data_IF_714633026520
#
_entry.id   IF_714633026520
#
_cell.length_a   1.000
_cell.length_b   1.000
_cell.length_c   1.000
_cell.angle_alpha   90.00
_cell.angle_beta   90.00
_cell.angle_gamma   90.00
#
_symmetry.space_group_name_H-M   'P 1'
#
loop_
_entity.id
_entity.type
_entity.pdbx_description
1 polymer ?
#
# COMPACT_ATOMS: atom_id res chain seq x y z
N UNK A 1 -8.82 23.21 8.15
CA UNK A 1 -9.56 21.99 8.80
C UNK A 1 -9.42 21.60 10.15
N UNK A 2 -10.65 20.89 10.29
CA UNK A 2 -11.45 20.36 11.50
C UNK A 2 -10.59 20.20 12.68
N UNK A 3 -10.21 20.24 13.90
CA UNK A 3 -9.40 19.84 14.86
C UNK A 3 -9.48 18.25 15.11
N UNK A 4 -10.44 17.65 14.77
CA UNK A 4 -10.78 16.18 14.58
C UNK A 4 -9.85 15.25 13.49
N UNK A 5 -10.20 16.44 12.23
CA UNK A 5 -9.59 15.54 11.15
C UNK A 5 -8.06 15.91 11.08
N UNK A 6 -7.23 17.14 11.74
CA UNK A 6 -5.70 17.14 12.28
C UNK A 6 -5.46 16.11 13.35
N UNK A 7 -6.14 16.09 14.40
CA UNK A 7 -5.72 14.67 15.11
C UNK A 7 -5.59 13.54 14.32
N UNK A 8 -6.71 12.93 13.36
CA UNK A 8 -6.69 11.53 12.96
C UNK A 8 -5.45 11.77 12.00
N UNK A 9 -5.15 12.53 11.47
CA UNK A 9 -4.31 12.85 10.30
C UNK A 9 -2.84 12.65 10.84
N UNK A 10 -2.61 13.57 12.10
CA UNK A 10 -1.28 13.74 12.83
C UNK A 10 -0.80 12.31 13.13
N UNK A 11 -2.31 12.08 13.92
CA UNK A 11 -1.71 10.44 15.02
C UNK A 11 -1.46 9.24 14.02
N UNK A 12 -2.23 9.35 12.42
CA UNK A 12 -2.14 8.49 11.69
C UNK A 12 -0.18 8.64 11.11
N UNK A 13 0.40 9.24 10.95
CA UNK A 13 1.62 9.49 10.81
C UNK A 13 1.82 9.01 12.15
N UNK A 14 2.03 9.56 13.13
CA UNK A 14 2.69 9.25 14.49
C UNK A 14 2.74 7.08 14.61
N UNK A 15 1.17 6.54 14.15
CA UNK A 15 0.97 5.37 14.46
C UNK A 15 2.00 4.64 13.52
N UNK A 16 1.91 5.18 12.02
CA UNK A 16 2.75 4.47 11.23
C UNK A 16 4.17 4.61 11.04
N UNK A 17 4.66 5.36 11.13
CA UNK A 17 6.30 5.80 11.58
C UNK A 17 7.22 5.10 12.59
N UNK A 18 6.40 5.35 13.82
CA UNK A 18 6.35 4.76 15.19
C UNK A 18 6.44 3.61 15.81
N UNK A 19 5.02 3.53 15.21
CA UNK A 19 4.82 2.19 15.87
C UNK A 19 3.65 2.41 16.59
N UNK A 20 2.55 1.22 16.56
CA UNK A 20 1.32 1.60 17.15
C UNK A 20 1.78 1.62 19.16
N UNK A 21 2.09 0.37 19.28
CA UNK A 21 2.52 -0.23 20.78
C UNK A 21 3.17 0.96 21.21
N UNK A 22 3.90 1.72 20.29
CA UNK A 22 4.90 3.25 21.16
C UNK A 22 4.50 4.31 21.27
N UNK A 23 3.38 4.78 20.56
CA UNK A 23 2.51 5.52 21.31
C UNK A 23 1.33 6.28 21.87
N UNK A 24 1.36 6.69 22.58
CA UNK A 24 0.22 6.94 24.20
C UNK A 24 -0.50 8.34 23.61
N UNK A 25 -1.79 7.82 23.92
CA UNK A 25 -2.27 9.29 24.27
C UNK A 25 -1.74 10.99 24.15
N UNK A 26 -0.75 10.75 25.49
CA UNK A 26 -0.03 11.90 25.85
C UNK A 26 0.66 12.46 24.97
N UNK A 27 1.63 11.63 24.17
CA UNK A 27 2.94 11.10 23.00
C UNK A 27 1.84 12.22 21.60
N UNK A 28 0.43 11.87 21.70
CA UNK A 28 -0.32 12.75 20.78
C UNK A 28 -0.66 14.43 20.86
N UNK A 29 -0.88 14.30 22.14
CA UNK A 29 -1.47 15.46 22.65
C UNK A 29 -0.29 16.08 22.87
N UNK A 30 0.40 16.03 22.84
CA UNK A 30 1.82 17.14 22.88
C UNK A 30 2.35 17.15 22.31
N UNK A 31 2.03 15.72 20.70
CA UNK A 31 2.64 16.09 19.31
C UNK A 31 1.84 17.82 18.86
N UNK A 32 0.66 17.25 19.02
CA UNK A 32 -0.35 18.40 18.52
C UNK A 32 -0.47 19.19 19.37
N UNK A 33 0.37 19.72 20.29
CA UNK A 33 0.30 21.14 21.25
C UNK A 33 -1.47 21.22 21.82
N UNK A 34 -1.94 20.12 22.08
CA UNK A 34 -3.29 20.20 22.64
C UNK A 34 -3.44 19.66 24.11
N UNK A 35 -4.46 20.00 25.24
CA UNK A 35 -4.74 19.30 25.72
C UNK A 35 -5.12 17.58 25.79
N UNK A 36 -4.24 17.13 26.83
CA UNK A 36 -4.88 15.70 27.02
C UNK A 36 -6.45 15.69 26.97
N UNK A 37 -6.79 16.47 28.16
CA UNK A 37 -8.83 16.58 28.31
C UNK A 37 -9.32 16.92 26.77
N UNK A 38 -8.71 17.80 25.86
CA UNK A 38 -9.30 17.85 24.40
C UNK A 38 -8.83 16.81 23.91
N UNK A 39 -8.44 16.31 23.46
CA UNK A 39 -7.97 14.56 23.05
C UNK A 39 -9.02 13.99 23.42
N UNK A 40 -9.22 13.65 24.69
CA UNK A 40 -10.25 12.55 25.31
C UNK A 40 -11.80 12.77 25.10
N UNK A 41 -11.83 14.56 25.16
CA UNK A 41 -13.05 15.22 24.44
C UNK A 41 -13.90 14.56 23.10
N UNK A 42 -12.70 14.40 22.17
CA UNK A 42 -12.58 14.22 20.49
C UNK A 42 -13.14 12.53 20.66
N UNK A 43 -12.09 12.23 21.11
CA UNK A 43 -12.21 10.19 21.18
C UNK A 43 -12.02 9.53 22.80
N UNK A 44 -12.72 8.71 22.59
CA UNK A 44 -12.86 7.46 24.00
C UNK A 44 -11.39 7.60 24.75
N UNK A 45 -10.42 6.50 23.11
CA UNK A 45 -9.48 6.20 24.54
C UNK A 45 -8.29 5.68 22.63
N UNK A 46 -7.93 5.41 22.91
CA UNK A 46 -6.47 4.55 21.73
C UNK A 46 -6.87 4.19 20.67
N UNK A 47 -8.08 3.24 20.97
CA UNK A 47 -8.53 1.96 20.08
C UNK A 47 -9.25 2.80 19.24
N UNK A 48 -10.13 3.82 19.83
CA UNK A 48 -11.10 4.64 18.73
C UNK A 48 -10.64 5.64 18.04
N UNK A 49 -9.35 6.01 18.35
CA UNK A 49 -8.52 6.94 17.31
C UNK A 49 -7.99 6.37 16.50
N UNK A 50 -7.39 4.85 16.73
CA UNK A 50 -6.46 4.23 15.84
C UNK A 50 -7.38 3.48 14.50
N UNK A 51 -8.86 3.03 15.55
CA UNK A 51 -9.65 2.65 14.32
C UNK A 51 -10.33 3.56 13.01
N UNK A 52 -10.16 5.18 13.47
CA UNK A 52 -10.44 6.00 12.52
C UNK A 52 -9.15 6.65 11.19
N UNK A 53 -8.01 6.64 12.51
CA UNK A 53 -6.97 6.24 11.65
C UNK A 53 -6.59 5.31 10.49
N UNK A 54 -6.57 3.91 10.86
CA UNK A 54 -7.09 2.86 9.97
C UNK A 54 -7.82 3.35 8.81
N UNK A 55 -9.42 3.56 9.36
CA UNK A 55 -10.48 3.31 8.41
C UNK A 55 -10.03 4.51 7.10
N UNK A 56 -9.53 6.00 7.67
CA UNK A 56 -9.16 7.26 6.44
C UNK A 56 -8.41 6.36 5.60
N UNK A 57 -7.27 5.95 6.33
CA UNK A 57 -5.68 5.63 5.45
C UNK A 57 -6.50 4.79 4.46
N UNK A 58 -6.92 3.35 4.59
CA UNK A 58 -7.39 2.79 3.68
C UNK A 58 -8.63 3.52 2.22
N UNK A 59 -9.60 4.57 2.98
CA UNK A 59 -10.59 5.25 2.19
C UNK A 59 -9.58 5.64 1.11
N UNK A 60 -8.63 6.71 2.02
CA UNK A 60 -7.61 7.55 0.85
C UNK A 60 -6.73 6.68 -0.20
N UNK A 61 -6.14 5.24 0.54
CA UNK A 61 -5.40 4.91 -0.40
C UNK A 61 -6.22 3.95 -1.70
N UNK A 62 -7.31 3.53 -1.28
CA UNK A 62 -8.80 3.24 -2.29
C UNK A 62 -8.68 4.31 -3.42
N UNK A 63 -9.37 5.56 -2.89
CA UNK A 63 -9.19 6.56 -3.47
C UNK A 63 -8.26 7.18 -4.84
N UNK A 64 -6.96 6.76 -4.05
CA UNK A 64 -5.73 6.75 -4.84
C UNK A 64 -5.84 5.89 -6.00
N UNK A 65 -5.86 4.79 -5.53
CA UNK A 65 -5.85 3.81 -6.63
C UNK A 65 -6.13 3.51 -7.78
N UNK A 66 -8.15 4.05 -7.30
CA UNK A 66 -9.08 3.95 -8.23
C UNK A 66 -8.56 5.33 -9.39
N UNK A 67 -7.91 6.48 -9.03
CA UNK A 67 -7.58 7.78 -9.80
C UNK A 67 -6.44 7.29 -10.29
N UNK A 68 -5.60 6.27 -10.05
CA UNK A 68 -4.13 5.40 -10.13
C UNK A 68 -4.56 4.71 -11.56
N UNK A 69 -5.79 3.98 -11.23
CA UNK A 69 -6.11 2.91 -12.41
C UNK A 69 -6.76 3.58 -13.66
N UNK A 70 -7.55 4.28 -13.29
CA UNK A 70 -8.57 5.49 -14.34
C UNK A 70 -7.27 6.27 -15.23
N UNK A 71 -5.94 6.62 -14.82
CA UNK A 71 -5.63 7.74 -15.61
C UNK A 71 -4.47 7.09 -16.22
N UNK A 72 -4.23 5.59 -16.83
CA UNK A 72 -3.27 5.06 -17.31
C UNK A 72 -4.02 4.35 -18.69
N UNK A 73 -3.20 4.76 -19.66
CA UNK A 73 -3.52 4.21 -21.31
C UNK A 73 -3.46 3.04 -21.39
N UNK A 74 -2.74 1.61 -20.56
CA UNK A 74 -2.87 0.93 -20.97
C UNK A 74 -2.95 -0.18 -19.70
N UNK A 75 -2.97 -1.48 -19.36
CA UNK A 75 -2.32 -2.27 -17.86
C UNK A 75 -1.13 -2.23 -17.61
N UNK A 76 -0.20 -2.51 -18.57
CA UNK A 76 1.28 -2.48 -18.30
C UNK A 76 1.57 -0.88 -17.80
N UNK A 77 1.23 -0.01 -18.48
CA UNK A 77 1.24 1.36 -17.27
C UNK A 77 1.15 1.29 -16.08
N UNK A 78 -0.26 0.90 -15.93
CA UNK A 78 -0.73 0.85 -14.78
C UNK A 78 -0.34 0.09 -13.23
N UNK A 79 0.33 -0.98 -13.70
CA UNK A 79 0.77 -2.29 -12.88
C UNK A 79 2.82 -1.33 -12.83
N UNK A 80 3.25 -0.64 -13.75
CA UNK A 80 4.32 -0.25 -13.56
C UNK A 80 4.20 1.04 -12.70
N UNK A 81 3.03 1.85 -12.57
CA UNK A 81 3.06 2.81 -11.95
C UNK A 81 3.13 2.94 -10.59
N UNK A 82 1.81 1.68 -10.19
CA UNK A 82 1.73 1.00 -8.90
C UNK A 82 3.09 0.87 -8.43
N UNK A 83 4.12 -0.13 -9.30
CA UNK A 83 5.55 -0.71 -8.80
C UNK A 83 6.35 1.01 -8.06
N UNK A 84 5.74 2.14 -8.93
CA UNK A 84 6.91 3.46 -8.58
C UNK A 84 6.24 3.69 -7.38
N UNK A 85 4.99 3.76 -7.59
CA UNK A 85 4.10 4.15 -5.78
C UNK A 85 4.49 3.41 -4.63
N UNK A 86 4.81 1.72 -4.52
CA UNK A 86 5.00 1.22 -3.92
C UNK A 86 6.56 1.42 -3.11
N UNK A 87 7.66 1.50 -4.48
CA UNK A 87 9.03 1.86 -4.30
C UNK A 87 8.85 2.97 -3.15
N UNK A 88 8.41 4.33 -3.10
CA UNK A 88 8.53 5.64 -2.83
C UNK A 88 7.43 5.36 -1.18
N UNK A 89 6.44 4.57 -1.42
CA UNK A 89 5.72 4.60 0.38
C UNK A 89 6.26 3.67 1.42
N UNK A 90 6.43 2.21 0.81
CA UNK A 90 7.26 1.27 1.65
C UNK A 90 8.47 1.57 2.73
N UNK A 91 8.94 2.87 2.38
CA UNK A 91 9.99 3.22 3.48
C UNK A 91 9.64 4.51 4.68
N UNK A 92 8.20 4.10 4.40
CA UNK A 92 7.73 5.20 5.42
C UNK A 92 6.93 4.30 6.43
N UNK A 93 6.78 3.12 6.48
CA UNK A 93 5.93 2.14 7.26
C UNK A 93 6.79 1.34 8.39
N UNK A 94 6.50 1.90 9.71
CA UNK A 94 7.38 0.89 10.60
C UNK A 94 6.58 -0.54 10.33
N UNK A 95 7.57 -1.42 10.19
CA UNK A 95 7.43 -3.00 10.65
C UNK A 95 6.81 -3.54 11.44
N UNK A 96 6.36 -2.93 12.55
CA UNK A 96 5.73 -3.51 13.73
C UNK A 96 4.46 -3.19 13.60
N UNK A 97 4.10 -2.52 13.11
CA UNK A 97 2.43 -2.15 12.59
C UNK A 97 1.35 -3.01 12.11
N UNK A 98 2.12 -3.88 11.38
CA UNK A 98 1.07 -5.22 11.26
C UNK A 98 1.18 -5.54 11.75
N UNK A 99 2.15 -6.08 12.80
CA UNK A 99 1.88 -7.32 13.75
C UNK A 99 1.53 -6.37 15.20
N UNK A 100 1.31 -5.47 15.59
CA UNK A 100 0.89 -4.76 16.42
C UNK A 100 -0.89 -4.67 16.27
N UNK A 101 -1.40 -4.33 15.07
CA UNK A 101 -2.63 -4.85 14.28
C UNK A 101 -3.02 -6.04 14.50
N UNK A 102 -2.17 -6.88 14.26
CA UNK A 102 -2.55 -8.47 14.52
C UNK A 102 -3.15 -8.59 15.62
N UNK A 103 -1.98 -8.69 16.40
CA UNK A 103 -1.86 -9.07 18.03
C UNK A 103 -2.47 -8.54 18.92
N UNK A 104 -2.85 -6.55 18.98
CA UNK A 104 -3.70 -6.34 19.80
C UNK A 104 -4.47 -5.70 19.26
N UNK A 105 -4.86 -5.55 18.03
CA UNK A 105 -6.26 -4.65 17.48
C UNK A 105 -6.82 -5.51 16.21
N UNK A 106 -6.88 -6.95 16.63
CA UNK A 106 -7.97 -7.89 15.64
C UNK A 106 -8.85 -7.36 14.99
N UNK A 107 -10.27 -6.46 15.38
CA UNK A 107 -11.18 -5.70 15.15
C UNK A 107 -10.74 -4.89 13.62
N UNK A 108 -9.77 -3.98 14.09
CA UNK A 108 -9.12 -3.35 13.10
C UNK A 108 -8.16 -3.22 12.22
N UNK A 109 -7.78 -4.80 12.51
CA UNK A 109 -6.57 -5.87 11.21
C UNK A 109 -8.18 -6.22 10.40
N UNK A 110 -8.78 -6.95 10.97
CA UNK A 110 -9.70 -7.17 9.92
C UNK A 110 -10.18 -6.48 8.45
N UNK A 111 -10.19 -5.22 8.75
CA UNK A 111 -10.47 -4.15 7.82
C UNK A 111 -9.71 -4.15 6.54
N UNK A 112 -8.23 -4.06 6.77
CA UNK A 112 -7.56 -4.37 5.78
C UNK A 112 -7.57 -6.35 4.96
N UNK A 113 -8.01 -7.33 6.20
CA UNK A 113 -8.43 -8.42 5.52
C UNK A 113 -9.34 -8.19 4.47
N UNK A 114 -10.60 -7.40 4.87
CA UNK A 114 -11.67 -7.64 4.07
C UNK A 114 -11.61 -6.77 2.86
N UNK A 115 -10.30 -5.06 3.02
CA UNK A 115 -10.05 -4.95 1.87
C UNK A 115 -9.00 -5.37 1.07
N UNK A 116 -8.37 -6.22 1.21
CA UNK A 116 -7.85 -6.88 0.28
C UNK A 116 -9.06 -8.19 -0.70
N UNK A 117 -9.54 -8.80 0.51
CA UNK A 117 -10.37 -9.56 -0.74
C UNK A 117 -11.28 -8.61 -1.65
N UNK A 118 -11.67 -7.29 -1.06
CA UNK A 118 -12.48 -6.57 -2.45
C UNK A 118 -11.80 -5.89 -3.26
N UNK A 119 -10.38 -5.57 -3.02
CA UNK A 119 -9.12 -5.35 -3.89
C UNK A 119 -8.99 -6.22 -4.89
N UNK A 120 -9.42 -7.58 -5.13
CA UNK A 120 -8.86 -8.55 -5.89
C UNK A 120 -10.51 -8.27 -6.69
N UNK A 121 -11.70 -8.31 -6.60
CA UNK A 121 -13.11 -7.78 -7.17
C UNK A 121 -12.85 -6.58 -8.02
N UNK A 122 -12.23 -5.43 -7.45
CA UNK A 122 -11.79 -4.36 -8.03
C UNK A 122 -11.24 -3.91 -9.41
N UNK A 123 -9.51 -5.21 -9.13
CA UNK A 123 -8.56 -5.50 -10.31
C UNK A 123 -8.94 -6.13 -11.33
N UNK A 124 -9.93 -7.33 -11.56
CA UNK A 124 -10.41 -7.93 -11.79
C UNK A 124 -10.76 -7.30 -13.94
N UNK A 125 -11.57 -6.68 -13.26
CA UNK A 125 -12.06 -5.73 -14.22
C UNK A 125 -10.83 -5.50 -15.63
N UNK A 126 -10.14 -4.72 -14.69
CA UNK A 126 -8.03 -3.55 -15.17
C UNK A 126 -7.59 -4.48 -15.86
N UNK A 127 -7.59 -6.11 -15.14
CA UNK A 127 -6.84 -6.94 -15.94
C UNK A 127 -7.57 -7.55 -17.46
N UNK A 128 -8.76 -7.81 -17.16
CA UNK A 128 -9.76 -8.11 -18.14
C UNK A 128 -9.84 -6.88 -19.71
N UNK A 129 -9.50 -6.14 -19.13
CA UNK A 129 -9.48 -4.66 -20.09
C UNK A 129 -7.91 -4.94 -21.45
N UNK A 130 -6.89 -5.46 -20.15
CA UNK A 130 -5.22 -6.03 -20.52
C UNK A 130 -5.65 -7.10 -21.95
N UNK A 131 -6.42 -8.10 -21.28
CA UNK A 131 -6.40 -9.24 -22.09
C UNK A 131 -6.91 -8.75 -23.35
N UNK A 132 -8.31 -7.96 -23.67
CA UNK A 132 -8.83 -7.13 -24.21
C UNK A 132 -8.02 -6.55 -25.79
N UNK A 133 -6.96 -5.92 -24.75
CA UNK A 133 -5.62 -5.19 -25.76
C UNK A 133 -4.69 -6.32 -25.96
N UNK A 134 -4.91 -7.16 -25.81
CA UNK A 134 -3.83 -8.26 -26.06
C UNK A 134 -2.38 -8.61 -25.62
N UNK A 135 -2.48 -7.23 -24.22
CA UNK A 135 -0.80 -7.32 -23.22
C UNK A 135 -1.04 -8.20 -22.35
N UNK A 136 -2.00 -9.03 -21.85
CA UNK A 136 -1.98 -10.18 -21.35
C UNK A 136 -2.58 -11.18 -21.40
N UNK A 137 -1.89 -12.28 -21.24
CA UNK A 137 -2.38 -13.33 -22.06
C UNK A 137 -3.60 -13.81 -21.13
N UNK A 138 -4.44 -14.84 -21.59
CA UNK A 138 -6.02 -14.62 -21.41
C UNK A 138 -6.37 -16.29 -20.85
N UNK A 139 -5.14 -16.93 -20.75
CA UNK A 139 -5.71 -18.49 -19.82
C UNK A 139 -5.03 -18.43 -18.49
N UNK A 140 -5.29 -17.13 -17.22
CA UNK A 140 -4.47 -16.50 -16.00
C UNK A 140 -6.04 -16.55 -15.24
N UNK A 141 -5.38 -17.22 -14.30
CA UNK A 141 -6.72 -17.05 -13.21
C UNK A 141 -6.28 -15.71 -12.31
N UNK A 142 -6.81 -14.52 -12.64
CA UNK A 142 -6.24 -13.01 -12.10
C UNK A 142 -6.28 -13.27 -10.71
N UNK A 143 -7.68 -13.69 -10.11
CA UNK A 143 -7.91 -14.06 -8.50
C UNK A 143 -6.82 -14.93 -7.77
N UNK A 144 -6.35 -15.90 -8.67
CA UNK A 144 -5.30 -16.89 -7.63
C UNK A 144 -3.94 -16.02 -7.91
N UNK A 145 -3.79 -15.19 -9.16
CA UNK A 145 -2.47 -14.24 -8.99
C UNK A 145 -1.98 -13.03 -7.82
N UNK A 146 -3.88 -12.41 -8.34
CA UNK A 146 -3.66 -11.19 -7.04
C UNK A 146 -3.57 -11.52 -5.61
N UNK A 147 -3.74 -13.04 -5.16
CA UNK A 147 -4.10 -13.59 -4.27
C UNK A 147 -2.20 -13.99 -3.68
N UNK A 148 -1.37 -14.46 -4.85
CA UNK A 148 -0.16 -14.32 -4.44
C UNK A 148 0.79 -12.95 -4.27
N UNK A 149 0.44 -12.03 -5.46
CA UNK A 149 1.14 -10.71 -5.37
C UNK A 149 0.56 -10.74 -3.90
N UNK A 150 -0.34 -10.39 -3.44
CA UNK A 150 -1.04 -9.44 -2.07
C UNK A 150 -0.05 -10.48 -0.90
N UNK A 151 0.34 -11.69 -0.86
CA UNK A 151 0.42 -12.64 -0.26
C UNK A 151 2.23 -12.21 0.25
N UNK A 152 3.10 -11.98 -1.05
CA UNK A 152 4.59 -11.55 -1.64
C UNK A 152 4.42 -10.15 -0.75
N UNK A 153 3.52 -9.02 -1.10
CA UNK A 153 3.81 -7.88 -0.43
C UNK A 153 3.39 -8.11 1.61
N UNK A 154 2.39 -8.52 1.46
CA UNK A 154 2.58 -8.88 2.68
C UNK A 154 3.49 -9.02 3.53
N UNK A 155 4.13 -10.28 3.51
CA UNK A 155 5.28 -10.68 3.80
C UNK A 155 6.65 -9.85 3.84
N UNK A 156 6.50 -8.81 2.81
CA UNK A 156 7.38 -7.35 2.73
C UNK A 156 7.02 -6.07 4.01
N UNK A 157 5.48 -5.97 3.71
CA UNK A 157 5.11 -5.65 5.35
C UNK A 157 5.09 -5.90 6.60
N UNK A 158 5.24 -7.36 6.95
CA UNK A 158 5.39 -8.27 8.03
C UNK A 158 7.11 -8.52 8.59
N UNK A 159 8.23 -8.05 7.60
CA UNK A 159 9.37 -7.96 7.51
C UNK A 159 9.86 -9.37 7.74
N UNK A 160 9.40 -10.09 6.90
CA UNK A 160 9.54 -11.94 6.79
C UNK A 160 10.46 -12.18 6.01
N UNK A 161 10.85 -11.18 5.10
CA UNK A 161 11.91 -11.01 4.16
C UNK A 161 13.22 -10.50 4.73
N UNK A 162 14.54 -11.24 4.07
CA UNK A 162 16.07 -10.90 4.91
C UNK A 162 16.36 -9.53 4.29
N UNK A 163 15.62 -8.65 5.37
CA UNK A 163 15.81 -6.76 4.60
C UNK A 163 17.10 -6.30 5.16
N UNK A 164 17.70 -7.20 5.91
CA UNK A 164 19.15 -6.86 6.11
C UNK A 164 20.36 -7.63 5.35
N UNK A 165 19.99 -8.02 4.33
CA UNK A 165 20.89 -8.39 3.10
C UNK A 165 20.29 -7.70 2.32
N UNK A 166 18.99 -7.76 1.66
CA UNK A 166 18.15 -6.74 0.39
C UNK A 166 17.75 -5.67 0.98
N UNK A 167 18.21 -5.03 0.25
CA UNK A 167 17.39 -3.65 0.21
C UNK A 167 15.48 -3.94 -0.22
N UNK A 168 14.69 -3.27 1.01
CA UNK A 168 13.18 -3.60 0.29
C UNK A 168 12.95 -3.12 -1.08
N UNK A 169 13.33 -2.24 -2.08
CA UNK A 169 13.39 -1.88 -3.37
C UNK A 169 13.61 -3.17 -4.40
N UNK A 170 14.81 -3.93 -3.91
CA UNK A 170 14.71 -5.24 -4.71
C UNK A 170 13.70 -6.03 -4.53
N UNK A 171 13.31 -6.39 -3.19
CA UNK A 171 12.13 -7.42 -3.22
C UNK A 171 10.56 -6.61 -4.22
N UNK A 172 10.17 -5.37 -3.34
CA UNK A 172 9.17 -4.95 -4.62
C UNK A 172 9.31 -5.51 -5.97
N UNK A 173 11.04 -4.62 -6.37
CA UNK A 173 11.31 -4.98 -8.15
C UNK A 173 11.03 -6.01 -8.40
N UNK A 174 11.30 -6.97 -7.85
CA UNK A 174 11.48 -8.59 -7.94
C UNK A 174 10.12 -9.35 -8.01
N UNK A 175 8.89 -8.63 -7.11
CA UNK A 175 7.83 -9.03 -6.85
C UNK A 175 7.07 -8.49 -7.83
N UNK A 176 7.10 -7.30 -8.40
CA UNK A 176 6.31 -6.53 -9.22
C UNK A 176 6.86 -7.26 -10.98
N UNK A 177 8.22 -7.04 -11.06
CA UNK A 177 8.24 -7.23 -12.51
C UNK A 177 7.93 -8.82 -12.75
N UNK A 178 8.37 -9.22 -11.77
CA UNK A 178 7.88 -10.75 -12.24
C UNK A 178 6.58 -11.58 -12.27
N UNK A 179 5.52 -10.24 -11.81
CA UNK A 179 4.29 -10.97 -11.78
C UNK A 179 3.92 -10.27 -13.30
N UNK A 180 4.10 -8.92 -13.36
CA UNK A 180 3.72 -8.29 -14.72
C UNK A 180 4.40 -9.18 -16.06
N UNK A 181 5.86 -9.12 -15.71
CA UNK A 181 6.05 -10.63 -17.04
C UNK A 181 5.75 -11.77 -17.07
N UNK A 182 5.09 -12.38 -15.97
CA UNK A 182 4.50 -13.74 -15.68
C UNK A 182 3.46 -13.92 -16.38
N UNK A 183 2.66 -12.84 -16.78
CA UNK A 183 1.06 -12.39 -17.59
C UNK A 183 1.36 -11.39 -18.49
N UNK A 184 2.10 -10.92 -19.18
CA UNK A 184 2.32 -10.23 -20.02
C UNK A 184 2.34 -11.15 -21.52
N UNK A 185 1.71 -10.90 -22.64
CA UNK A 185 1.77 -11.65 -23.99
C UNK A 185 3.35 -10.65 -24.34
N UNK A 186 4.13 -11.28 -25.58
CA UNK A 186 5.19 -10.52 -26.10
C UNK A 186 4.92 -9.22 -26.38
N UNK A 187 3.99 -8.27 -26.94
CA UNK A 187 3.66 -7.46 -27.09
C UNK A 187 3.58 -6.40 -25.73
N UNK A 188 3.02 -7.06 -24.63
CA UNK A 188 3.07 -6.73 -23.30
C UNK A 188 4.84 -6.37 -22.97
N UNK A 189 5.47 -7.45 -22.69
CA UNK A 189 6.74 -7.26 -22.31
C UNK A 189 7.58 -6.04 -22.82
N UNK A 190 7.36 -6.14 -24.51
CA UNK A 190 8.18 -4.92 -24.75
C UNK A 190 8.00 -3.75 -24.22
N UNK A 191 6.64 -2.94 -24.06
CA UNK A 191 6.38 -2.68 -23.23
C UNK A 191 6.98 -2.04 -22.15
N UNK A 192 6.81 -3.26 -21.02
CA UNK A 192 7.47 -3.52 -19.35
C UNK A 192 9.23 -3.15 -19.80
N UNK A 193 9.85 -3.61 -20.94
CA UNK A 193 11.20 -3.39 -21.07
C UNK A 193 11.54 -1.88 -21.47
N UNK A 194 10.65 -1.45 -22.44
CA UNK A 194 10.79 -0.34 -22.86
C UNK A 194 10.46 1.30 -21.06
N UNK A 195 9.39 1.10 -20.49
CA UNK A 195 9.20 1.34 -19.23
C UNK A 195 10.46 1.11 -18.31
N UNK A 196 10.83 0.17 -17.89
CA UNK A 196 11.68 -0.32 -17.01
C UNK A 196 12.94 0.72 -17.76
N UNK A 197 13.54 1.00 -18.85
CA UNK A 197 14.61 1.68 -19.42
C UNK A 197 14.33 3.16 -19.01
N UNK A 198 12.84 3.84 -19.49
CA UNK A 198 12.54 4.99 -18.73
C UNK A 198 12.80 5.24 -17.16
N UNK A 199 12.47 4.45 -16.61
CA UNK A 199 12.63 4.46 -14.88
C UNK A 199 14.18 4.39 -14.47
N UNK A 200 15.25 3.28 -15.06
CA UNK A 200 16.48 3.30 -15.18
C UNK A 200 16.92 4.99 -15.66
N UNK A 201 17.02 5.50 -16.14
CA UNK A 201 17.41 6.42 -16.72
C UNK A 201 17.03 8.00 -15.90
N UNK A 202 15.79 7.94 -15.38
CA UNK A 202 15.39 8.73 -14.68
C UNK A 202 16.01 9.31 -13.37
N UNK A 203 16.44 7.30 -12.86
CA UNK A 203 16.77 7.47 -11.48
C UNK A 203 18.23 7.52 -11.18
N UNK A 204 19.08 7.64 -12.48
CA UNK A 204 20.83 8.16 -12.42
C UNK A 204 20.71 9.40 -12.68
N UNK A 205 19.61 10.14 -13.60
CA UNK A 205 19.21 11.61 -13.13
C UNK A 205 19.11 12.68 -11.95
N UNK A 206 18.27 11.69 -11.12
CA UNK A 206 18.17 11.74 -9.83
C UNK A 206 18.79 11.51 -8.75
N UNK A 207 20.07 11.00 -8.96
CA UNK A 207 21.80 10.66 -8.19
C UNK A 207 22.59 11.80 -8.07
#
# INVERSE_FOLDING_TARGET
MELRDRIVEESSILFFQKGIKSITMNDIASHLSISKRTLYEIFKDKEELLNECVTRSIARGDCEMEKLINSFQNVIEGMMSIYSKLLTETHQINKSVIYDLKKYHPTIYKKFENRQKEGIERFTPFFEKGVEEGLIENDINFEILLWLLQAQLGMLLEGSFPTDKYPNEEFIRAIILNFTRGIATPKGDKIITELIAKFDEERKRNK
#
